data_IF_278862705376
#
_entry.id   IF_278862705376
#
_cell.length_a   1.000
_cell.length_b   1.000
_cell.length_c   1.000
_cell.angle_alpha   90.00
_cell.angle_beta   90.00
_cell.angle_gamma   90.00
#
_symmetry.space_group_name_H-M   'P 1'
#
loop_
_entity.id
_entity.type
_entity.pdbx_description
1 polymer ?
#
# COMPACT_ATOMS: atom_id res chain seq x y z
N UNK A 1 -5.42 -4.97 -17.50
CA UNK A 1 -3.92 -3.88 -18.09
C UNK A 1 -2.53 -4.73 -18.81
N UNK A 2 -2.31 -3.77 -19.80
CA UNK A 2 -1.20 -4.35 -20.39
C UNK A 2 0.08 -3.71 -19.72
N UNK A 3 1.06 -4.69 -19.92
CA UNK A 3 2.80 -4.16 -18.95
C UNK A 3 3.56 -3.02 -19.46
N UNK A 4 2.92 -2.85 -19.93
CA UNK A 4 3.51 -1.43 -20.34
C UNK A 4 2.77 0.02 -19.83
N UNK A 5 1.67 -0.42 -19.79
CA UNK A 5 0.57 0.40 -19.22
C UNK A 5 0.87 0.72 -17.49
N UNK A 6 1.06 -0.40 -16.87
CA UNK A 6 1.89 -0.66 -15.42
C UNK A 6 2.98 0.13 -15.61
N UNK A 7 3.80 -0.16 -16.32
CA UNK A 7 5.57 0.32 -16.16
C UNK A 7 4.76 1.97 -16.46
N UNK A 8 4.30 2.20 -17.44
CA UNK A 8 4.12 3.51 -16.93
C UNK A 8 3.28 4.24 -16.38
N UNK A 9 2.73 3.87 -15.40
CA UNK A 9 1.77 4.23 -14.25
C UNK A 9 2.79 4.39 -13.30
N UNK A 10 3.16 3.40 -12.79
CA UNK A 10 4.92 2.97 -12.13
C UNK A 10 5.47 4.06 -11.97
N UNK A 11 5.96 4.50 -13.08
CA UNK A 11 6.98 5.36 -12.99
C UNK A 11 6.21 6.88 -12.64
N UNK A 12 5.06 6.94 -13.08
CA UNK A 12 4.49 8.70 -12.29
C UNK A 12 4.29 8.39 -10.40
N UNK A 13 4.43 7.09 -10.14
CA UNK A 13 4.20 7.11 -8.70
C UNK A 13 5.67 8.28 -8.20
N UNK A 14 7.08 8.54 -8.98
CA UNK A 14 7.47 9.32 -8.76
C UNK A 14 7.63 10.83 -8.91
N UNK A 15 6.44 10.99 -9.03
CA UNK A 15 5.89 12.91 -9.59
C UNK A 15 5.06 12.72 -8.32
N UNK A 16 4.46 11.80 -7.34
CA UNK A 16 3.49 11.54 -6.63
C UNK A 16 2.30 11.03 -6.82
N UNK A 17 2.12 10.66 -8.00
CA UNK A 17 0.54 10.21 -8.62
C UNK A 17 0.82 8.79 -8.01
N UNK A 18 -0.71 8.69 -7.58
CA UNK A 18 -1.05 7.22 -6.89
C UNK A 18 -1.09 6.25 -8.30
N UNK A 19 -0.73 5.13 -7.94
CA UNK A 19 -0.47 3.78 -8.66
C UNK A 19 -1.48 3.37 -7.77
N UNK A 20 -2.69 2.61 -8.25
CA UNK A 20 -3.92 1.67 -8.06
C UNK A 20 -4.02 0.70 -8.59
N UNK A 21 -3.64 -0.60 -8.16
CA UNK A 21 -4.12 -1.65 -8.35
C UNK A 21 -4.91 -2.91 -7.96
N UNK A 22 -5.85 -3.50 -7.96
CA UNK A 22 -6.49 -4.36 -7.01
C UNK A 22 -6.84 -3.81 -6.09
N UNK A 23 -6.67 -4.39 -4.78
CA UNK A 23 -6.99 -3.92 -3.14
C UNK A 23 -5.64 -2.73 -2.67
N UNK A 24 -5.04 -2.61 -3.59
CA UNK A 24 -3.79 -1.95 -3.59
C UNK A 24 -3.25 -0.14 -3.61
N UNK A 25 -2.71 0.76 -3.20
CA UNK A 25 -2.95 1.35 -3.74
C UNK A 25 -1.09 2.11 -3.11
N UNK A 26 -0.71 2.44 -4.14
CA UNK A 26 1.49 2.57 -3.87
C UNK A 26 1.31 4.33 -4.15
N UNK A 27 1.86 5.05 -3.49
CA UNK A 27 2.13 6.78 -3.44
C UNK A 27 3.27 6.79 -2.89
N UNK A 28 3.88 7.79 -3.12
CA UNK A 28 4.97 8.98 -2.68
C UNK A 28 4.43 9.84 -1.55
N UNK A 29 5.54 10.35 -0.37
CA UNK A 29 5.02 11.34 -0.59
C UNK A 29 6.27 12.31 -0.30
N UNK A 30 6.23 13.63 0.03
CA UNK A 30 7.01 14.80 0.34
C UNK A 30 7.92 14.39 1.67
N UNK A 31 7.83 13.47 2.48
CA UNK A 31 8.14 13.09 3.83
C UNK A 31 9.59 11.89 2.83
N UNK A 32 9.41 11.60 1.82
CA UNK A 32 10.66 11.10 1.93
C UNK A 32 10.19 9.24 1.87
N UNK A 33 8.61 8.81 1.51
CA UNK A 33 8.31 7.58 2.21
C UNK A 33 7.23 6.81 0.87
N UNK A 34 7.56 5.17 0.70
CA UNK A 34 6.73 5.31 -0.12
C UNK A 34 5.35 4.15 0.85
N UNK A 35 4.06 5.10 0.63
CA UNK A 35 3.39 4.01 0.79
C UNK A 35 2.54 3.45 0.27
N UNK A 36 2.28 2.50 0.86
CA UNK A 36 1.73 1.28 0.22
C UNK A 36 0.42 0.80 1.13
N UNK A 37 -0.70 1.18 0.52
CA UNK A 37 -1.98 1.00 1.39
C UNK A 37 -2.75 -0.32 0.79
N UNK A 38 -3.29 -1.02 1.42
CA UNK A 38 -3.98 -2.49 1.59
C UNK A 38 -5.25 -1.91 1.60
N UNK A 39 -6.08 -2.00 1.06
CA UNK A 39 -8.10 -1.78 0.98
C UNK A 39 -8.39 -3.05 1.63
N UNK A 40 -9.01 -3.02 2.90
CA UNK A 40 -9.74 -4.71 3.60
C UNK A 40 -10.59 -5.11 2.81
N UNK A 41 -10.65 -6.12 2.46
CA UNK A 41 -11.97 -7.05 1.76
C UNK A 41 -13.30 -6.77 2.47
N UNK A 42 -13.26 -6.66 4.32
CA UNK A 42 -13.96 -6.50 5.32
C UNK A 42 -14.97 -5.57 4.60
N UNK A 43 -16.32 -6.17 4.69
CA UNK A 43 -17.39 -5.36 4.22
C UNK A 43 -18.16 -4.60 5.83
N UNK A 44 -18.46 -5.07 6.49
CA UNK A 44 -18.78 -4.71 7.97
C UNK A 44 -17.71 -4.26 8.93
N UNK A 45 -17.64 -2.73 9.08
CA UNK A 45 -16.39 -2.11 9.90
C UNK A 45 -16.09 -2.84 11.42
N UNK A 46 -17.49 -3.29 11.75
CA UNK A 46 -17.81 -4.21 13.51
C UNK A 46 -17.15 -5.54 12.71
N UNK A 47 -16.71 -6.04 11.41
CA UNK A 47 -15.99 -7.37 11.77
C UNK A 47 -14.50 -7.36 11.39
N UNK A 48 -14.55 -6.24 11.38
CA UNK A 48 -12.33 -5.70 11.64
C UNK A 48 -12.21 -6.62 12.78
N UNK A 49 -11.12 -7.27 13.28
CA UNK A 49 -10.73 -7.83 13.98
C UNK A 49 -8.79 -7.84 13.60
N UNK A 50 -8.13 -7.36 15.21
CA UNK A 50 -6.70 -7.18 14.40
C UNK A 50 -5.98 -8.03 13.85
N UNK A 51 -6.42 -9.19 14.33
CA UNK A 51 -6.04 -10.71 13.59
C UNK A 51 -6.05 -10.75 11.94
N UNK A 52 -7.32 -10.52 11.96
CA UNK A 52 -7.44 -10.29 10.11
C UNK A 52 -7.20 -9.46 9.50
N UNK A 53 -6.64 -8.68 10.45
CA UNK A 53 -6.10 -6.69 9.63
C UNK A 53 -4.54 -7.53 10.02
N UNK A 54 -3.61 -8.39 10.70
CA UNK A 54 -2.22 -8.66 10.28
C UNK A 54 -2.39 -9.94 9.36
N UNK A 55 -3.10 -10.42 9.01
CA UNK A 55 -3.50 -11.51 8.15
C UNK A 55 -3.20 -10.75 6.35
N UNK A 56 -4.18 -9.70 6.53
CA UNK A 56 -4.12 -8.57 5.07
C UNK A 56 -3.09 -8.11 4.80
N UNK A 57 -2.45 -7.37 6.29
CA UNK A 57 -1.25 -6.89 6.09
C UNK A 57 -0.19 -7.73 5.22
N UNK A 58 0.12 -9.02 5.90
CA UNK A 58 1.04 -9.63 5.33
C UNK A 58 0.93 -10.24 4.11
N UNK A 59 -0.49 -10.27 3.81
CA UNK A 59 -0.73 -10.52 2.16
C UNK A 59 -0.33 -9.05 0.98
N UNK A 60 -0.67 -8.10 1.67
CA UNK A 60 -0.11 -7.26 1.01
C UNK A 60 1.13 -6.93 0.74
N UNK A 61 2.05 -7.12 1.99
CA UNK A 61 3.36 -7.13 1.66
C UNK A 61 3.78 -8.31 0.63
N UNK A 62 3.61 -8.99 0.97
CA UNK A 62 3.71 -10.39 -0.52
C UNK A 62 3.22 -9.92 -1.85
N UNK A 63 2.10 -8.92 -2.00
CA UNK A 63 1.88 -8.77 -3.24
C UNK A 63 2.52 -7.52 -3.79
N UNK A 64 2.59 -7.27 -2.39
CA UNK A 64 3.74 -5.69 -2.84
C UNK A 64 5.60 -6.00 -3.74
N UNK A 65 5.48 -7.34 -2.65
CA UNK A 65 7.08 -7.67 -3.11
C UNK A 65 6.92 -8.80 -4.77
N UNK A 66 5.97 -9.05 -4.30
CA UNK A 66 5.36 -9.82 -5.94
C UNK A 66 5.73 -8.35 -7.22
N UNK A 67 4.94 -7.94 -6.98
CA UNK A 67 4.69 -6.36 -8.25
C UNK A 67 6.45 -6.05 -8.33
N UNK A 68 6.88 -5.84 -7.07
CA UNK A 68 8.46 -5.14 -6.93
C UNK A 68 9.29 -6.19 -7.69
N UNK A 69 9.14 -7.09 -7.49
CA UNK A 69 9.87 -8.39 -8.31
C UNK A 69 9.74 -8.42 -10.00
N UNK A 70 8.36 -7.98 -10.41
CA UNK A 70 7.65 -8.15 -11.50
C UNK A 70 8.13 -6.58 -12.25
N UNK A 71 8.58 -5.19 -11.79
CA UNK A 71 8.53 -4.21 -12.11
C UNK A 71 10.02 -3.84 -11.28
N UNK A 72 10.72 -3.70 -12.41
CA UNK A 72 12.04 -3.15 -11.39
C UNK A 72 12.18 -1.39 -10.98
N UNK A 73 11.01 -0.84 -12.08
CA UNK A 73 11.44 0.57 -12.07
C UNK A 73 10.82 1.21 -10.37
N UNK A 74 9.74 0.17 -10.24
CA UNK A 74 9.22 0.73 -8.16
C UNK A 74 10.76 0.28 -7.62
N UNK A 75 11.69 -0.49 -7.26
CA UNK A 75 12.99 -0.69 -6.86
C UNK A 75 13.95 0.51 -7.30
N UNK A 76 14.14 0.62 -8.64
CA UNK A 76 14.51 1.89 -8.92
C UNK A 76 13.56 3.50 -8.45
N UNK A 77 12.91 3.69 -8.14
CA UNK A 77 11.68 4.67 -7.53
C UNK A 77 12.56 4.50 -6.18
N UNK A 78 12.39 3.73 -5.21
CA UNK A 78 12.77 3.45 -4.03
C UNK A 78 13.80 4.13 -3.81
N UNK A 79 15.02 3.10 -4.48
CA UNK A 79 16.48 3.48 -4.39
C UNK A 79 16.60 5.08 -4.28
N UNK A 80 16.45 5.32 -6.02
CA UNK A 80 16.78 6.95 -6.27
C UNK A 80 16.35 7.83 -5.32
N UNK A 81 15.03 7.79 -5.46
CA UNK A 81 14.70 8.73 -4.12
C UNK A 81 15.09 8.44 -2.59
N UNK A 82 15.81 7.15 -2.21
CA UNK A 82 15.96 6.87 -1.07
C UNK A 82 14.60 7.25 0.06
N UNK A 83 13.78 6.37 -0.12
CA UNK A 83 12.21 6.24 0.32
C UNK A 83 12.05 5.34 1.24
N UNK A 84 11.64 5.52 2.02
CA UNK A 84 11.19 4.07 3.36
C UNK A 84 9.92 3.70 2.90
N UNK A 85 9.81 2.42 2.74
CA UNK A 85 8.30 1.75 2.69
C UNK A 85 7.68 2.05 3.93
N UNK A 86 6.31 2.00 3.96
CA UNK A 86 5.43 2.10 5.03
C UNK A 86 4.05 1.27 4.58
N UNK A 87 3.80 0.77 5.31
CA UNK A 87 2.25 -0.26 4.54
C UNK A 87 1.85 0.23 5.56
N UNK A 88 0.26 0.50 5.29
CA UNK A 88 -0.71 0.78 5.74
C UNK A 88 -2.10 -0.17 5.52
N UNK A 89 -2.77 -0.58 6.65
CA UNK A 89 -4.52 -1.35 6.03
C UNK A 89 -5.46 0.00 6.22
N UNK A 90 -6.15 -0.30 5.15
CA UNK A 90 -7.56 0.52 5.57
C UNK A 90 -8.57 -0.02 5.03
N UNK A 91 -9.65 0.55 5.61
CA UNK A 91 -11.52 0.10 5.46
C UNK A 91 -11.84 1.12 4.48
N UNK A 92 -12.36 0.50 3.31
CA UNK A 92 -12.96 1.71 2.85
C UNK A 92 -14.94 1.49 2.62
N UNK A 93 -15.04 2.91 3.86
CA UNK A 93 -16.52 3.07 3.74
C UNK A 93 -17.14 3.38 2.59
N UNK A 94 -17.29 2.18 1.66
CA UNK A 94 -17.96 2.23 0.65
C UNK A 94 -17.72 3.50 -0.29
N UNK A 95 -16.29 3.63 -0.68
CA UNK A 95 -16.03 4.80 -1.45
C UNK A 95 -16.23 6.49 -1.22
N UNK A 96 -16.56 6.41 0.24
CA UNK A 96 -16.99 7.62 1.07
C UNK A 96 -16.05 7.79 1.52
N UNK A 97 -15.05 7.37 2.62
CA UNK A 97 -13.74 7.80 3.37
C UNK A 97 -13.14 6.53 3.48
N UNK A 98 -11.64 6.69 3.72
CA UNK A 98 -11.01 5.53 3.82
C UNK A 98 -10.68 6.04 5.32
N UNK A 99 -10.90 4.70 6.17
CA UNK A 99 -10.55 4.54 7.84
C UNK A 99 -9.25 4.08 7.95
N UNK A 100 -8.42 4.51 8.75
CA UNK A 100 -6.84 3.92 8.90
C UNK A 100 -6.83 2.61 10.00
N UNK A 101 -6.78 1.39 9.67
CA UNK A 101 -6.84 1.01 10.74
C UNK A 101 -5.45 0.20 11.06
N UNK A 102 -4.65 0.22 10.97
CA UNK A 102 -3.14 0.19 11.45
C UNK A 102 -2.05 0.89 10.22
N UNK A 103 -0.46 0.91 10.69
CA UNK A 103 0.67 0.99 9.72
C UNK A 103 1.78 0.50 10.06
N UNK A 104 2.20 -0.16 9.26
CA UNK A 104 4.10 -0.66 9.43
C UNK A 104 5.25 -0.21 8.93
N UNK A 105 5.93 0.03 9.85
CA UNK A 105 7.20 0.40 9.54
C UNK A 105 8.29 0.14 10.73
N UNK A 106 8.88 -0.95 8.86
CA UNK A 106 10.18 -1.42 9.36
C UNK A 106 9.81 -2.47 10.94
N UNK A 107 8.59 -3.38 10.55
CA UNK A 107 8.31 -4.27 10.99
C UNK A 107 7.56 -3.75 12.60
N UNK A 108 7.47 -2.42 13.29
CA UNK A 108 7.14 -2.20 14.08
C UNK A 108 5.43 -1.92 13.72
N UNK A 109 4.36 -2.06 14.31
CA UNK A 109 2.92 -2.34 14.29
C UNK A 109 1.87 -1.51 15.36
N UNK A 110 1.83 -0.07 14.09
CA UNK A 110 0.88 1.07 14.67
C UNK A 110 -0.60 1.07 14.54
N UNK A 111 -1.02 0.60 15.29
CA UNK A 111 -2.67 0.80 15.55
C UNK A 111 -3.55 1.85 15.68
N UNK A 112 -4.77 1.71 15.00
CA UNK A 112 -5.32 2.97 14.90
C UNK A 112 -6.99 3.23 15.68
N UNK A 113 -6.87 1.45 15.69
CA UNK A 113 -8.26 1.12 16.05
C UNK A 113 -7.98 -0.09 17.75
N UNK A 114 -8.74 0.54 18.44
CA UNK A 114 -8.69 -0.04 19.59
C UNK A 114 -9.51 -1.36 20.07
#
# INVERSE_FOLDING_TARGET
MDTDEIRRKIWRIADGIPFKLDNMTIRTTDSGKLIVTGWTDTINFKNISKEKILQELEELKSSFSELSKSFNELNDIVKGNNLTIEYHMAYDDAGKVGIGLCSELEGKINWYIS
#
